data_IF_910789830380
#
_entry.id   IF_910789830380
#
_cell.length_a   1.000
_cell.length_b   1.000
_cell.length_c   1.000
_cell.angle_alpha   90.00
_cell.angle_beta   90.00
_cell.angle_gamma   90.00
#
_symmetry.space_group_name_H-M   'P 1'
#
loop_
_entity.id
_entity.type
_entity.pdbx_description
1 polymer ?
#
# COMPACT_ATOMS: atom_id res chain seq x y z
N UNK A 1 14.96 -8.83 -51.61
CA UNK A 1 16.15 -8.72 -50.75
C UNK A 1 15.63 -8.23 -49.55
N UNK A 2 15.95 -8.77 -48.64
CA UNK A 2 15.82 -8.70 -47.01
C UNK A 2 16.89 -7.80 -46.66
N UNK A 3 16.60 -6.25 -46.99
CA UNK A 3 17.28 -5.20 -45.87
C UNK A 3 17.70 -5.39 -44.53
N UNK A 4 19.02 -5.89 -44.21
CA UNK A 4 19.80 -6.32 -43.09
C UNK A 4 19.30 -4.67 -41.96
N UNK A 5 18.72 -4.81 -41.03
CA UNK A 5 18.85 -3.84 -39.87
C UNK A 5 20.21 -3.55 -39.82
N UNK A 6 20.21 -2.01 -40.29
CA UNK A 6 21.66 -0.94 -40.22
C UNK A 6 22.17 -1.47 -38.56
N UNK A 7 22.97 -1.73 -38.30
CA UNK A 7 23.75 -1.47 -36.57
C UNK A 7 23.13 -0.07 -36.17
N UNK A 8 23.32 1.07 -36.78
CA UNK A 8 22.51 2.21 -35.73
C UNK A 8 20.88 1.86 -35.59
N UNK A 9 20.51 1.00 -36.47
CA UNK A 9 19.11 0.78 -36.18
C UNK A 9 18.95 -0.45 -34.83
N UNK A 10 19.45 -0.75 -34.37
CA UNK A 10 19.85 -2.21 -33.84
C UNK A 10 20.18 -1.28 -32.51
N UNK A 11 21.26 -0.78 -32.61
CA UNK A 11 21.25 0.18 -31.33
C UNK A 11 20.84 1.28 -30.78
N UNK A 12 20.04 2.35 -31.72
CA UNK A 12 18.20 2.71 -31.04
C UNK A 12 17.27 1.92 -30.70
N UNK A 13 17.14 0.62 -31.30
CA UNK A 13 16.19 -0.40 -30.70
C UNK A 13 16.75 -0.84 -29.11
N UNK A 14 17.82 -1.12 -28.96
CA UNK A 14 18.17 -1.43 -27.07
C UNK A 14 18.10 0.15 -26.67
N UNK A 15 18.57 0.88 -27.04
CA UNK A 15 18.43 2.36 -26.24
C UNK A 15 17.19 2.73 -26.10
N UNK A 16 16.03 2.65 -26.84
CA UNK A 16 14.79 2.58 -26.61
C UNK A 16 14.04 1.68 -25.72
N UNK A 17 14.56 0.11 -25.85
CA UNK A 17 14.41 -0.80 -25.06
C UNK A 17 14.78 -0.93 -23.53
N UNK A 18 16.19 0.13 -22.73
CA UNK A 18 16.49 0.47 -22.10
C UNK A 18 15.76 1.84 -21.40
N UNK A 19 15.49 2.23 -22.58
CA UNK A 19 14.55 3.91 -21.57
C UNK A 19 13.34 3.11 -20.91
N UNK A 20 12.62 1.78 -21.94
CA UNK A 20 11.52 1.58 -21.39
C UNK A 20 11.50 1.03 -19.90
N UNK A 21 12.69 0.00 -19.95
CA UNK A 21 12.73 -0.58 -18.81
C UNK A 21 13.11 0.23 -17.54
N UNK A 22 13.90 1.33 -17.61
CA UNK A 22 14.18 2.34 -16.23
C UNK A 22 12.85 3.00 -16.35
N UNK A 23 12.21 3.58 -17.07
CA UNK A 23 10.45 4.65 -16.56
C UNK A 23 10.11 3.18 -16.08
N UNK A 24 9.78 1.80 -16.53
CA UNK A 24 8.83 1.03 -15.76
C UNK A 24 9.35 0.86 -14.69
N UNK A 25 10.71 0.24 -14.01
CA UNK A 25 11.11 0.00 -12.85
C UNK A 25 10.83 1.95 -12.05
N UNK A 26 11.34 2.86 -12.19
CA UNK A 26 10.71 4.38 -11.96
C UNK A 26 9.24 4.32 -11.52
N UNK A 27 8.24 3.46 -12.26
CA UNK A 27 6.55 3.99 -12.17
C UNK A 27 6.38 2.77 -11.07
N UNK A 28 7.37 1.50 -10.61
CA UNK A 28 6.86 0.67 -9.85
C UNK A 28 7.39 1.16 -8.27
N UNK A 29 8.70 2.17 -8.26
CA UNK A 29 9.04 2.49 -7.15
C UNK A 29 8.47 3.90 -6.41
N UNK A 30 7.61 4.48 -7.94
CA UNK A 30 6.87 5.38 -7.47
C UNK A 30 5.29 4.68 -7.00
N UNK A 31 5.31 3.48 -7.28
CA UNK A 31 3.75 3.29 -7.19
C UNK A 31 3.75 2.70 -5.46
N UNK A 32 5.29 2.10 -5.09
CA UNK A 32 5.11 1.20 -3.92
C UNK A 32 5.47 2.43 -2.54
N UNK A 33 6.47 3.37 -2.88
CA UNK A 33 6.17 4.35 -2.24
C UNK A 33 4.99 5.46 -1.74
N UNK A 34 4.29 5.46 -2.97
CA UNK A 34 2.45 5.69 -2.86
C UNK A 34 1.70 4.82 -2.14
N UNK A 35 1.98 3.60 -1.98
CA UNK A 35 1.15 2.38 -1.40
C UNK A 35 1.53 2.75 -0.08
N UNK A 36 3.05 2.89 0.24
CA UNK A 36 3.61 3.02 1.56
C UNK A 36 2.86 4.25 2.56
N UNK A 37 3.21 5.36 1.32
CA UNK A 37 1.88 6.81 2.72
C UNK A 37 0.54 6.44 2.39
N UNK A 38 0.14 6.41 1.50
CA UNK A 38 -1.67 5.53 2.46
C UNK A 38 -1.67 4.40 2.90
N UNK A 39 -0.81 3.32 3.29
CA UNK A 39 -0.81 2.81 4.31
C UNK A 39 -0.68 3.36 5.69
N UNK A 40 0.22 3.99 5.89
CA UNK A 40 0.61 5.59 7.09
C UNK A 40 -0.69 6.04 7.49
N UNK A 41 -1.40 6.73 6.31
CA UNK A 41 -2.45 7.84 6.58
C UNK A 41 -3.49 6.68 7.47
N UNK A 42 -3.62 5.44 6.42
CA UNK A 42 -4.61 4.85 6.54
C UNK A 42 -4.59 4.22 8.24
N UNK A 43 -3.57 3.92 8.68
CA UNK A 43 -3.37 3.40 9.99
C UNK A 43 -3.50 4.37 10.61
N UNK A 44 -3.17 5.82 10.78
CA UNK A 44 -3.25 6.85 11.48
C UNK A 44 -4.62 6.84 11.91
N UNK A 45 -5.53 7.29 10.57
CA UNK A 45 -6.83 7.20 10.60
C UNK A 45 -7.43 6.50 11.54
N UNK A 46 -7.08 5.10 11.73
CA UNK A 46 -7.36 3.82 12.11
C UNK A 46 -7.27 4.11 13.87
N UNK A 47 -6.52 4.39 13.65
CA UNK A 47 -5.56 4.72 15.57
C UNK A 47 -6.56 5.71 15.93
N UNK A 48 -6.68 7.09 14.94
CA UNK A 48 -7.50 8.28 15.26
C UNK A 48 -9.41 7.75 15.75
N UNK A 49 -10.26 6.77 14.65
CA UNK A 49 -11.53 6.49 14.77
C UNK A 49 -11.34 5.00 16.29
N UNK A 50 -10.20 4.98 16.33
CA UNK A 50 -10.51 3.55 17.55
C UNK A 50 -10.46 4.57 18.87
N UNK A 51 -9.36 5.63 19.06
CA UNK A 51 -9.75 6.16 19.86
C UNK A 51 -10.38 7.23 20.39
N UNK A 52 -11.14 7.84 19.44
CA UNK A 52 -12.59 8.37 19.34
C UNK A 52 -13.93 7.55 19.65
N UNK A 53 -13.89 6.41 19.25
CA UNK A 53 -15.10 5.20 19.27
C UNK A 53 -14.24 4.27 20.51
N UNK A 54 -13.42 4.42 21.18
CA UNK A 54 -12.98 3.70 22.11
C UNK A 54 -13.96 3.00 23.19
N UNK A 55 -15.09 3.50 23.40
CA UNK A 55 -16.65 3.60 24.36
C UNK A 55 -16.99 2.95 23.80
N UNK A 56 -17.79 2.85 22.75
CA UNK A 56 -18.80 2.34 21.68
C UNK A 56 -17.96 0.87 21.45
N UNK A 57 -16.53 1.06 21.01
CA UNK A 57 -16.28 -0.46 20.60
C UNK A 57 -16.45 -1.38 22.06
N UNK A 58 -16.11 -0.59 23.17
CA UNK A 58 -16.24 -1.20 24.62
C UNK A 58 -17.76 -1.54 24.68
N UNK A 59 -18.57 -0.99 24.54
CA UNK A 59 -19.78 -1.22 25.51
C UNK A 59 -21.36 -1.89 24.02
N UNK A 60 -20.58 -1.82 22.80
CA UNK A 60 -21.52 -2.37 21.69
C UNK A 60 -20.93 -3.82 21.24
N UNK A 61 -21.38 -4.60 21.41
CA UNK A 61 -20.70 -5.75 20.40
C UNK A 61 -20.78 -5.81 19.12
N UNK A 62 -22.28 -5.22 18.76
CA UNK A 62 -22.21 -5.16 17.30
C UNK A 62 -21.25 -4.24 16.39
N UNK A 63 -21.27 -3.21 16.96
CA UNK A 63 -19.81 -1.99 16.58
C UNK A 63 -19.11 -2.56 16.87
N UNK A 64 -17.92 -3.29 17.88
CA UNK A 64 -16.82 -3.84 18.37
C UNK A 64 -16.73 -4.86 16.96
N UNK A 65 -17.66 -5.81 16.64
CA UNK A 65 -17.86 -6.52 15.68
C UNK A 65 -17.34 -6.58 14.35
N UNK A 66 -18.16 -5.50 13.92
CA UNK A 66 -17.59 -4.42 12.71
C UNK A 66 -16.13 -4.04 12.67
N UNK A 67 -16.17 -3.32 13.69
CA UNK A 67 -14.93 -2.37 14.41
C UNK A 67 -13.57 -3.76 13.52
N UNK A 68 -13.61 -5.28 14.09
CA UNK A 68 -12.96 -6.12 14.25
C UNK A 68 -12.86 -6.64 12.40
N UNK A 69 -13.58 -6.82 12.22
CA UNK A 69 -13.96 -7.17 10.48
C UNK A 69 -13.48 -6.22 9.82
N UNK A 70 -13.29 -4.86 9.88
CA UNK A 70 -12.36 -3.82 9.17
C UNK A 70 -11.15 -4.69 9.79
N UNK A 71 -10.97 -4.87 10.72
CA UNK A 71 -9.26 -4.31 10.63
C UNK A 71 -8.62 -5.92 10.24
N UNK A 72 -9.77 -6.99 10.43
CA UNK A 72 -8.53 -8.42 9.46
C UNK A 72 -8.68 -7.93 7.58
N UNK A 73 -10.01 -7.07 7.17
CA UNK A 73 -9.98 -7.14 5.79
C UNK A 73 -8.69 -6.81 5.47
N UNK A 74 -8.03 -5.82 6.33
CA UNK A 74 -6.62 -5.07 5.82
C UNK A 74 -5.69 -5.91 6.40
N UNK A 75 -5.61 -7.23 7.37
CA UNK A 75 -4.17 -7.57 7.61
C UNK A 75 -4.00 -7.08 9.24
N UNK A 76 -4.68 -6.05 9.79
CA UNK A 76 -4.14 -5.70 11.03
C UNK A 76 -5.31 -6.72 12.03
N UNK A 77 -4.56 -7.42 12.88
CA UNK A 77 -5.45 -7.47 14.47
C UNK A 77 -5.71 -7.00 15.31
N UNK A 78 -6.85 -6.36 15.51
CA UNK A 78 -7.17 -5.45 16.41
C UNK A 78 -6.78 -5.72 18.26
N UNK A 79 -6.37 -7.18 18.24
CA UNK A 79 -5.97 -7.66 19.59
C UNK A 79 -4.83 -8.34 19.62
N UNK A 80 -3.71 -7.96 18.68
CA UNK A 80 -2.35 -8.16 18.58
C UNK A 80 -1.78 -7.11 19.20
N UNK A 81 -1.99 -6.06 19.04
CA UNK A 81 -1.53 -4.94 19.91
C UNK A 81 -1.45 -5.20 21.51
N UNK A 82 -0.25 -6.35 21.43
CA UNK A 82 0.24 -6.58 22.68
C UNK A 82 1.10 -5.65 23.44
N UNK A 83 0.23 -4.87 23.90
CA UNK A 83 0.42 -3.54 25.02
C UNK A 83 -0.63 -2.55 24.46
N UNK A 84 -1.34 -2.50 25.88
CA UNK A 84 -2.51 -1.56 25.96
C UNK A 84 -2.24 -0.25 25.71
N UNK A 85 -2.19 0.47 24.08
CA UNK A 85 -1.45 1.44 23.42
C UNK A 85 -2.43 2.00 23.04
N UNK A 86 -3.93 1.30 22.19
CA UNK A 86 -5.26 2.20 22.04
C UNK A 86 -6.70 2.15 23.02
N UNK A 87 -5.91 1.93 23.61
CA UNK A 87 -7.20 1.87 24.96
C UNK A 87 -6.56 2.70 26.13
N UNK A 88 -6.64 3.85 26.44
CA UNK A 88 -6.31 4.13 27.90
C UNK A 88 -8.12 3.54 28.53
#
# INVERSE_FOLDING_TARGET
MRRRAGVGAIQRQKIQQDKFKEKGSEIQENQLEQMTQQMEKFRENLEDFAAKHKNEIKKNPQFRKQFQEMCASIGVDPLASGKGEYIP
#
